data_IF_276490029621
#
_entry.id   IF_276490029621
#
_cell.length_a   1.000
_cell.length_b   1.000
_cell.length_c   1.000
_cell.angle_alpha   90.00
_cell.angle_beta   90.00
_cell.angle_gamma   90.00
#
_symmetry.space_group_name_H-M   'P 1'
#
loop_
_entity.id
_entity.type
_entity.pdbx_description
1 polymer ?
#
# COMPACT_ATOMS: atom_id res chain seq x y z
N UNK A 1 16.60 -41.26 -2.73
CA UNK A 1 17.37 -40.61 -1.94
C UNK A 1 17.93 -39.23 -2.49
N UNK A 2 19.47 -39.46 -3.72
CA UNK A 2 19.63 -38.45 -4.06
C UNK A 2 19.04 -37.46 -4.87
N UNK A 3 17.69 -38.50 -5.37
CA UNK A 3 16.81 -37.45 -6.44
C UNK A 3 15.92 -36.56 -5.76
N UNK A 4 15.73 -36.70 -4.28
CA UNK A 4 14.90 -35.59 -3.22
C UNK A 4 15.95 -34.82 -2.89
N UNK A 5 16.88 -35.24 -2.54
CA UNK A 5 17.92 -34.43 -2.08
C UNK A 5 18.60 -33.04 -3.30
N UNK A 6 18.32 -33.53 -4.45
CA UNK A 6 18.49 -32.89 -5.57
C UNK A 6 17.43 -31.40 -5.81
N UNK A 7 16.19 -32.24 -6.07
CA UNK A 7 14.85 -31.26 -5.66
C UNK A 7 15.30 -30.64 -4.49
N UNK A 8 15.15 -31.01 -3.38
CA UNK A 8 15.32 -29.80 -2.26
C UNK A 8 16.17 -28.84 -2.53
N UNK A 9 17.32 -28.82 -2.90
CA UNK A 9 18.36 -27.98 -3.05
C UNK A 9 18.16 -27.00 -4.08
N UNK A 10 17.17 -27.63 -4.92
CA UNK A 10 16.49 -26.83 -6.63
C UNK A 10 15.75 -25.80 -6.01
N UNK A 11 15.10 -26.15 -4.71
CA UNK A 11 13.68 -25.56 -4.07
C UNK A 11 14.55 -24.08 -3.01
N UNK A 12 15.64 -24.51 -2.46
CA UNK A 12 16.05 -23.67 -1.49
C UNK A 12 16.71 -22.78 -2.64
N UNK A 13 17.53 -22.65 -3.30
CA UNK A 13 18.08 -21.90 -4.60
C UNK A 13 17.28 -20.99 -5.16
N UNK A 14 16.06 -21.33 -5.56
CA UNK A 14 15.00 -20.33 -6.37
C UNK A 14 14.46 -19.32 -4.80
N UNK A 15 14.52 -20.07 -3.78
CA UNK A 15 13.41 -19.62 -2.82
C UNK A 15 14.45 -18.05 -2.59
N UNK A 16 15.86 -18.31 -2.56
CA UNK A 16 16.65 -16.97 -2.21
C UNK A 16 16.46 -15.59 -3.33
N UNK A 17 15.94 -16.37 -4.51
CA UNK A 17 15.42 -15.23 -5.33
C UNK A 17 14.05 -14.25 -5.24
N UNK A 18 13.46 -14.20 -4.66
CA UNK A 18 11.98 -13.58 -3.46
C UNK A 18 11.98 -12.46 -2.89
N UNK A 19 12.44 -11.72 -3.32
CA UNK A 19 12.73 -10.48 -2.74
C UNK A 19 11.01 -9.75 -2.62
N UNK A 20 10.84 -8.69 -1.57
CA UNK A 20 9.32 -8.38 -1.46
C UNK A 20 9.84 -6.78 -2.15
N UNK A 21 8.83 -6.36 -2.80
CA UNK A 21 9.16 -4.88 -3.64
C UNK A 21 8.30 -4.05 -2.82
N UNK A 22 9.17 -3.12 -2.19
CA UNK A 22 8.29 -1.73 -1.83
C UNK A 22 7.22 -1.33 -2.66
N UNK A 23 6.19 -0.32 -1.72
CA UNK A 23 4.83 -0.33 -2.03
C UNK A 23 5.57 1.48 -2.87
N UNK A 24 5.21 1.58 -4.32
CA UNK A 24 5.78 2.47 -5.44
C UNK A 24 5.38 4.11 -4.46
N UNK A 25 6.68 4.37 -3.88
CA UNK A 25 6.77 6.01 -3.51
C UNK A 25 6.49 7.35 -4.26
N UNK A 26 5.67 8.33 -3.85
CA UNK A 26 5.31 9.26 -4.16
C UNK A 26 3.89 9.89 -4.81
N UNK A 27 3.99 11.40 -4.67
CA UNK A 27 3.16 11.88 -4.83
C UNK A 27 2.65 11.70 -6.12
N UNK A 28 1.02 11.14 -6.34
CA UNK A 28 0.65 11.15 -7.43
C UNK A 28 -0.94 11.38 -7.85
N UNK A 29 -1.24 11.46 -9.14
CA UNK A 29 -2.88 12.06 -9.19
C UNK A 29 -3.63 11.33 -8.81
N UNK A 30 -4.80 11.36 -7.80
CA UNK A 30 -5.84 11.14 -7.57
C UNK A 30 -7.01 11.77 -8.34
N UNK A 31 -8.36 11.25 -8.05
CA UNK A 31 -9.61 11.12 -8.71
C UNK A 31 -10.96 10.94 -7.54
N UNK A 32 -11.49 12.59 -7.51
CA UNK A 32 -12.63 11.97 -6.71
C UNK A 32 -13.39 11.70 -7.91
N UNK A 33 -15.13 11.09 -7.04
CA UNK A 33 -15.68 10.65 -7.92
C UNK A 33 -16.61 11.66 -8.85
N UNK A 34 -16.54 12.96 -8.52
CA UNK A 34 -17.17 13.91 -9.60
C UNK A 34 -15.65 14.49 -10.62
N UNK A 35 -14.88 13.58 -10.61
CA UNK A 35 -13.72 13.57 -11.69
C UNK A 35 -13.11 14.97 -11.06
N UNK A 36 -13.02 15.70 -10.04
CA UNK A 36 -12.21 16.16 -9.35
C UNK A 36 -10.77 15.69 -9.19
N UNK A 37 -9.19 16.29 -9.65
CA UNK A 37 -8.38 15.85 -9.34
C UNK A 37 -7.74 16.28 -8.47
N UNK A 38 -6.59 15.90 -7.28
CA UNK A 38 -5.56 16.35 -6.64
C UNK A 38 -4.53 15.29 -6.25
N UNK A 39 -3.73 16.03 -5.43
CA UNK A 39 -2.06 15.44 -5.50
C UNK A 39 -1.97 14.18 -4.18
N UNK A 40 -1.61 13.02 -4.07
CA UNK A 40 -1.41 12.90 -2.97
C UNK A 40 -0.61 11.73 -2.83
N UNK A 41 -0.02 10.85 -1.52
CA UNK A 41 1.21 9.96 -1.46
C UNK A 41 -0.03 8.95 -0.81
N UNK A 42 -0.51 7.64 -1.72
CA UNK A 42 -0.73 6.25 -0.66
C UNK A 42 0.53 6.35 0.38
N UNK A 43 0.07 5.86 1.66
CA UNK A 43 1.12 5.80 3.37
C UNK A 43 0.26 4.56 3.77
N UNK A 44 0.62 4.10 4.50
CA UNK A 44 0.54 2.79 5.41
C UNK A 44 1.23 1.18 5.00
N UNK A 45 0.47 0.61 5.45
CA UNK A 45 0.97 -1.25 5.16
C UNK A 45 -0.14 -1.83 5.35
N UNK A 46 -0.21 -3.12 5.76
CA UNK A 46 -1.10 -4.20 5.57
C UNK A 46 -1.92 -4.13 6.17
N UNK A 47 -2.13 -2.85 7.45
CA UNK A 47 -2.99 -2.69 8.27
C UNK A 47 -3.45 -1.24 8.69
N UNK A 48 -2.75 -0.41 7.67
CA UNK A 48 -3.30 1.35 7.68
C UNK A 48 -2.90 1.43 6.01
N UNK A 49 -4.15 2.08 5.75
CA UNK A 49 -4.68 2.29 4.62
C UNK A 49 -5.01 3.95 3.96
N UNK A 50 -4.10 4.39 3.69
CA UNK A 50 -4.36 5.67 3.49
C UNK A 50 -3.33 6.51 2.91
N UNK A 51 -4.08 7.57 2.29
CA UNK A 51 -3.15 8.56 1.48
C UNK A 51 -2.81 10.07 2.64
N UNK A 52 -1.42 10.37 2.34
CA UNK A 52 -1.08 12.05 2.23
C UNK A 52 -1.62 12.91 1.25
N UNK A 53 -2.11 14.32 1.89
CA UNK A 53 -2.01 15.20 0.83
C UNK A 53 -0.43 15.91 1.01
N UNK A 54 0.21 16.90 -0.11
CA UNK A 54 1.05 17.70 -0.31
C UNK A 54 1.65 18.29 1.07
N UNK A 55 0.18 18.70 1.40
CA UNK A 55 -0.04 19.53 3.01
C UNK A 55 0.28 18.56 4.25
N UNK A 56 0.48 17.22 4.20
CA UNK A 56 0.57 16.17 5.00
C UNK A 56 -0.78 15.91 6.06
N UNK A 57 -1.75 16.04 5.48
CA UNK A 57 -2.82 15.95 6.02
C UNK A 57 -3.37 14.44 5.27
N UNK A 58 -3.85 13.52 6.64
CA UNK A 58 -4.03 12.43 5.87
C UNK A 58 -5.75 11.70 5.54
N UNK A 59 -6.20 11.50 4.66
CA UNK A 59 -7.41 11.71 3.83
C UNK A 59 -7.19 10.03 3.68
N UNK A 60 -8.56 9.38 3.90
CA UNK A 60 -8.59 8.40 3.73
C UNK A 60 -10.37 7.85 2.57
N UNK A 61 -10.60 6.87 2.13
CA UNK A 61 -12.27 7.10 1.47
C UNK A 61 -13.20 6.82 2.15
N UNK A 62 -13.97 7.44 2.14
CA UNK A 62 -15.58 7.14 2.65
C UNK A 62 -16.55 6.24 1.85
N UNK A 63 -17.53 5.69 1.97
CA UNK A 63 -18.34 4.65 1.91
C UNK A 63 -19.00 4.91 0.70
N UNK A 64 -18.96 6.25 0.34
CA UNK A 64 -19.09 6.52 -0.86
C UNK A 64 -18.21 7.20 -2.32
N UNK A 65 -17.06 6.44 -1.59
CA UNK A 65 -15.85 6.70 -3.05
C UNK A 65 -14.72 7.90 -2.66
N UNK A 66 -15.82 8.89 -2.15
CA UNK A 66 -14.69 10.28 -1.88
C UNK A 66 -13.64 10.33 -1.21
N UNK A 67 -12.63 10.95 -1.04
CA UNK A 67 -11.53 10.99 -0.64
C UNK A 67 -11.43 12.43 0.18
N UNK A 68 -11.82 12.01 1.80
CA UNK A 68 -12.02 13.00 2.46
C UNK A 68 -10.41 13.19 3.54
N UNK A 69 -11.11 14.23 4.60
CA UNK A 69 -9.91 13.94 5.84
C UNK A 69 -10.34 13.11 6.39
N UNK A 70 -9.38 12.58 7.21
CA UNK A 70 -9.42 11.88 8.03
C UNK A 70 -9.44 12.76 9.48
N UNK A 71 -10.25 11.72 10.58
CA UNK A 71 -10.03 11.96 12.04
C UNK A 71 -9.30 10.94 12.42
N UNK A 72 -8.74 11.02 13.96
CA UNK A 72 -7.97 10.26 14.90
C UNK A 72 -9.09 10.10 15.87
N UNK A 73 -9.51 8.55 15.75
CA UNK A 73 -10.27 8.15 17.28
C UNK A 73 -10.08 6.94 17.53
N UNK A 74 -9.24 6.53 18.87
CA UNK A 74 -8.71 5.53 19.28
C UNK A 74 -7.64 5.13 18.72
N UNK A 75 -6.21 6.03 17.98
CA UNK A 75 -5.51 5.35 17.08
C UNK A 75 -5.57 5.34 15.57
N UNK A 76 -6.69 5.23 14.97
CA UNK A 76 -7.65 4.43 14.03
C UNK A 76 -8.05 6.07 13.34
N UNK A 77 -7.52 5.70 11.49
CA UNK A 77 -8.22 7.16 10.72
C UNK A 77 -9.35 6.57 9.94
N UNK A 78 -10.36 7.57 10.60
CA UNK A 78 -11.85 7.36 10.76
C UNK A 78 -12.46 8.57 9.70
#
# INVERSE_FOLDING_TARGET
MKKLLTLTLVVLFVAVAVFAVPARPGFRVFEQPDGTKFIAQLKGDEHFHFAETEDRYAIIRNSEGWWTYANKVDGLLV
#
